data_IF_094948402127
#
_entry.id   IF_094948402127
#
_cell.length_a   1.000
_cell.length_b   1.000
_cell.length_c   1.000
_cell.angle_alpha   90.00
_cell.angle_beta   90.00
_cell.angle_gamma   90.00
#
_symmetry.space_group_name_H-M   'P 1'
#
loop_
_entity.id
_entity.type
_entity.pdbx_description
1 polymer ?
#
# COMPACT_ATOMS: atom_id res chain seq x y z
N UNK A 1 0.52 -1.21 12.38
CA UNK A 1 1.88 -1.55 12.80
C UNK A 1 2.42 -1.56 11.50
N UNK A 2 3.80 -0.95 11.31
CA UNK A 2 4.15 -0.67 10.27
C UNK A 2 5.46 -1.81 10.25
N UNK A 3 5.82 -2.56 8.93
CA UNK A 3 7.09 -3.36 8.79
C UNK A 3 8.46 -2.53 8.91
N UNK A 4 8.62 -2.32 10.43
CA UNK A 4 9.82 -1.65 10.47
C UNK A 4 11.41 -2.18 9.80
N UNK A 5 11.38 -3.79 10.68
CA UNK A 5 12.44 -4.40 10.18
C UNK A 5 12.93 -5.13 9.00
N UNK A 6 11.95 -4.44 8.00
CA UNK A 6 11.77 -4.62 6.48
C UNK A 6 12.62 -3.55 5.74
N UNK A 7 12.48 -2.71 6.03
CA UNK A 7 13.02 -1.06 5.64
C UNK A 7 12.17 -0.54 5.20
N UNK A 8 12.58 0.38 4.36
CA UNK A 8 10.99 1.13 3.62
C UNK A 8 11.08 0.48 2.20
N UNK A 9 9.37 0.20 2.17
CA UNK A 9 9.23 0.03 0.79
C UNK A 9 10.17 0.94 -0.37
N UNK A 10 10.35 0.43 -1.76
CA UNK A 10 11.03 1.00 -2.53
C UNK A 10 10.09 1.33 -3.87
N UNK A 11 10.39 2.02 -4.45
CA UNK A 11 9.91 2.49 -6.05
C UNK A 11 11.14 1.93 -7.15
N UNK A 12 10.81 0.19 -7.91
CA UNK A 12 11.81 -0.37 -8.47
C UNK A 12 11.43 0.14 -9.69
N UNK A 13 12.83 0.63 -10.80
CA UNK A 13 12.43 0.63 -12.38
C UNK A 13 13.34 -0.35 -12.70
N UNK A 14 12.30 -1.26 -13.82
CA UNK A 14 12.90 -2.25 -14.36
C UNK A 14 12.78 -1.70 -16.23
N UNK A 15 14.03 -2.10 -17.09
CA UNK A 15 13.61 -1.97 -18.05
C UNK A 15 12.47 -2.92 -18.46
N UNK A 16 12.23 -2.04 -19.71
CA UNK A 16 10.62 -2.74 -20.61
C UNK A 16 11.50 -3.97 -21.19
N UNK A 17 10.86 -4.56 -21.62
CA UNK A 17 11.00 -5.93 -22.12
C UNK A 17 10.76 -5.18 -24.01
N UNK A 18 9.97 -4.26 -23.98
CA UNK A 18 9.87 -3.66 -25.51
C UNK A 18 10.92 -2.76 -25.83
N UNK A 19 11.72 -2.83 -27.01
CA UNK A 19 12.77 -1.27 -26.95
C UNK A 19 12.23 0.04 -27.33
N UNK A 20 12.47 0.82 -26.61
CA UNK A 20 12.01 1.84 -26.83
C UNK A 20 10.65 2.65 -26.05
N UNK A 21 10.24 1.75 -25.55
CA UNK A 21 9.14 2.09 -24.30
C UNK A 21 9.60 2.00 -22.55
N UNK A 22 9.41 3.58 -21.91
CA UNK A 22 9.53 3.54 -21.13
C UNK A 22 9.76 2.23 -19.88
N UNK A 23 10.37 2.51 -18.57
CA UNK A 23 10.75 1.51 -17.52
C UNK A 23 9.62 1.09 -17.21
N UNK A 24 9.21 -0.44 -16.78
CA UNK A 24 8.38 -0.21 -15.89
C UNK A 24 8.39 -0.26 -14.50
N UNK A 25 7.99 0.15 -13.63
CA UNK A 25 8.05 0.76 -11.98
C UNK A 25 6.90 -0.06 -11.46
N UNK A 26 7.67 -0.16 -10.48
CA UNK A 26 7.01 -1.78 -9.22
C UNK A 26 7.04 -0.80 -8.31
N UNK A 27 6.21 -1.66 -6.69
CA UNK A 27 6.38 -1.35 -5.61
C UNK A 27 7.16 -2.86 -5.19
N UNK A 28 8.37 -2.52 -4.35
CA UNK A 28 9.63 -3.47 -3.86
C UNK A 28 9.88 -3.35 -2.42
N UNK A 29 9.93 -4.70 -1.89
CA UNK A 29 10.42 -4.52 -0.83
C UNK A 29 11.98 -3.95 -0.63
N UNK A 30 12.77 -3.77 0.16
CA UNK A 30 13.83 -3.52 0.54
C UNK A 30 15.04 -3.96 0.30
N UNK A 31 14.91 -5.17 0.09
CA UNK A 31 15.53 -6.46 -0.79
C UNK A 31 15.61 -5.78 -2.30
N UNK A 32 14.83 -5.47 -2.74
CA UNK A 32 14.89 -5.94 -4.10
C UNK A 32 13.40 -6.37 -4.62
N UNK A 33 12.97 -7.08 -3.92
CA UNK A 33 12.15 -8.18 -4.07
C UNK A 33 10.11 -7.65 -4.65
N UNK A 34 9.42 -7.84 -5.23
CA UNK A 34 8.07 -6.91 -5.63
C UNK A 34 7.49 -8.59 -6.27
N UNK A 35 6.41 -7.77 -6.16
CA UNK A 35 5.03 -8.63 -6.63
C UNK A 35 3.84 -7.82 -7.55
N UNK A 36 3.19 -8.76 -8.40
CA UNK A 36 1.88 -8.29 -9.14
C UNK A 36 2.49 -7.04 -10.45
N UNK A 37 1.44 -6.25 -10.75
CA UNK A 37 1.92 -5.32 -11.78
C UNK A 37 2.89 -4.19 -11.99
N UNK A 38 3.61 -3.64 -12.68
CA UNK A 38 3.87 -1.99 -12.92
C UNK A 38 3.38 -0.99 -12.74
N UNK A 39 3.50 -0.23 -12.19
CA UNK A 39 2.30 1.11 -12.04
C UNK A 39 2.19 1.86 -12.86
N UNK A 40 1.14 1.81 -13.54
CA UNK A 40 0.55 2.67 -15.05
C UNK A 40 0.55 4.04 -14.64
N UNK A 41 1.36 4.92 -15.24
CA UNK A 41 1.18 6.42 -14.48
C UNK A 41 0.11 6.86 -15.30
N UNK A 42 -0.62 6.70 -16.64
CA UNK A 42 -1.16 7.07 -17.08
C UNK A 42 -2.69 6.78 -16.78
N UNK A 43 -2.92 5.77 -15.14
CA UNK A 43 -4.05 5.39 -15.42
C UNK A 43 -4.41 6.06 -13.84
N UNK A 44 -3.79 7.11 -13.06
CA UNK A 44 -3.87 7.80 -12.32
C UNK A 44 -4.97 9.04 -13.04
N UNK A 45 -6.60 9.53 -12.26
CA UNK A 45 -6.80 10.53 -12.71
C UNK A 45 -6.71 12.04 -11.83
N UNK A 46 -6.03 11.78 -10.51
CA UNK A 46 -5.22 12.67 -9.70
C UNK A 46 -4.40 12.16 -8.71
N UNK A 47 -3.59 13.17 -7.66
CA UNK A 47 -2.96 12.59 -7.00
C UNK A 47 -3.05 11.80 -5.65
N UNK A 48 -4.49 11.72 -5.44
CA UNK A 48 -5.20 10.92 -4.35
C UNK A 48 -5.29 9.28 -5.16
N UNK A 49 -5.40 9.37 -6.32
CA UNK A 49 -5.71 8.13 -7.10
C UNK A 49 -4.81 7.11 -7.52
N UNK A 50 -3.24 8.31 -7.69
CA UNK A 50 -2.26 8.08 -7.90
C UNK A 50 -1.33 7.30 -7.08
N UNK A 51 -1.50 7.87 -5.18
CA UNK A 51 -1.22 7.20 -3.79
C UNK A 51 -2.08 5.72 -3.64
N UNK A 52 -3.11 6.02 -3.87
CA UNK A 52 -3.83 4.44 -3.87
C UNK A 52 -3.38 3.30 -5.14
N UNK A 53 -3.09 3.72 -5.83
CA UNK A 53 -2.42 2.87 -7.04
C UNK A 53 -0.83 2.18 -5.76
N UNK A 54 -0.13 3.05 -5.78
CA UNK A 54 0.78 3.11 -4.62
C UNK A 54 0.48 1.71 -3.43
N UNK A 55 -0.65 2.52 -2.87
CA UNK A 55 -0.77 1.91 -1.58
C UNK A 55 -1.52 0.58 -1.81
N UNK A 56 -1.79 0.08 -2.65
CA UNK A 56 -2.29 -1.02 -2.84
C UNK A 56 -1.34 -1.84 -3.20
N UNK A 57 -0.53 -1.16 -4.64
CA UNK A 57 0.62 -1.88 -4.87
C UNK A 57 1.99 -2.87 -3.86
N UNK A 58 1.74 -2.00 -2.94
CA UNK A 58 2.49 -2.06 -1.44
C UNK A 58 1.67 -3.27 -0.81
N UNK A 59 0.80 -3.14 -0.42
CA UNK A 59 -0.03 -4.23 0.20
C UNK A 59 0.08 -4.94 -0.57
N UNK A 60 -0.04 -5.52 -1.63
CA UNK A 60 -0.01 -7.04 -2.42
C UNK A 60 1.40 -7.33 -2.39
N UNK A 61 2.66 -6.30 -2.65
CA UNK A 61 3.69 -6.97 -2.64
C UNK A 61 4.48 -7.23 -0.95
N UNK A 62 3.94 -6.57 -0.12
CA UNK A 62 3.76 -7.86 1.28
C UNK A 62 3.41 -8.35 1.32
N UNK A 63 1.99 -8.75 0.94
CA UNK A 63 0.98 -9.87 1.23
C UNK A 63 1.58 -10.87 0.88
N UNK A 64 2.09 -10.65 -0.54
CA UNK A 64 2.51 -11.80 -1.55
C UNK A 64 4.05 -12.13 -1.34
N UNK A 65 5.17 -11.51 -1.03
CA UNK A 65 6.00 -11.69 -0.44
C UNK A 65 6.55 -11.84 1.08
N UNK A 66 6.12 -11.91 1.59
CA UNK A 66 5.81 -11.71 2.85
C UNK A 66 4.91 -13.00 3.98
N UNK A 67 3.45 -12.92 3.15
CA UNK A 67 2.51 -13.53 3.79
C UNK A 67 1.96 -12.95 5.17
N UNK A 68 2.09 -11.86 5.22
CA UNK A 68 1.75 -10.96 6.00
C UNK A 68 0.54 -9.75 5.40
N UNK A 69 -0.52 -9.48 6.64
CA UNK A 69 -1.49 -8.66 6.33
C UNK A 69 -0.45 -7.36 6.57
N UNK A 70 -0.50 -5.99 6.04
CA UNK A 70 -0.15 -4.84 5.91
C UNK A 70 -0.80 -3.96 5.44
N UNK A 71 -1.01 -2.52 5.88
CA UNK A 71 -0.72 -2.37 7.16
C UNK A 71 -1.40 -2.87 7.95
N UNK A 72 -1.42 -2.70 9.63
CA UNK A 72 -1.94 -3.24 10.79
C UNK A 72 -3.08 -2.18 11.57
N UNK A 73 -4.58 -2.59 11.48
CA UNK A 73 -5.19 -2.02 12.50
C UNK A 73 -4.46 -1.38 14.20
N UNK A 74 -3.82 -1.06 14.51
CA UNK A 74 -3.36 -1.24 15.71
C UNK A 74 -4.43 -1.95 17.18
N UNK A 75 -5.70 -1.48 16.92
CA UNK A 75 -6.66 -1.79 17.81
C UNK A 75 -7.37 -3.36 17.33
N UNK A 76 -7.31 -3.14 16.02
CA UNK A 76 -8.09 -5.22 15.74
C UNK A 76 -7.32 -5.99 15.37
N UNK A 77 -5.63 -5.52 15.05
CA UNK A 77 -4.68 -6.63 14.61
C UNK A 77 -5.24 -7.15 13.02
N UNK A 78 -6.02 -6.13 12.32
CA UNK A 78 -6.55 -6.33 11.26
C UNK A 78 -6.20 -6.07 9.73
N UNK A 79 -5.20 -6.31 8.38
CA UNK A 79 -5.38 -5.48 7.50
C UNK A 79 -6.46 -4.56 7.07
N UNK A 80 -5.68 -2.99 6.77
CA UNK A 80 -6.65 -2.28 6.48
C UNK A 80 -6.53 -1.92 5.74
N UNK A 81 -7.41 -1.26 4.89
CA UNK A 81 -7.78 -0.69 3.17
C UNK A 81 -7.49 0.43 3.03
N UNK A 82 -7.12 1.03 1.79
CA UNK A 82 -7.32 2.23 1.39
C UNK A 82 -8.52 2.76 1.28
N UNK A 83 -8.89 3.98 1.64
CA UNK A 83 -10.22 4.47 1.31
C UNK A 83 -10.04 5.90 1.43
N UNK A 84 -10.71 6.76 0.23
CA UNK A 84 -10.68 8.10 -0.01
C UNK A 84 -11.94 8.51 1.41
N UNK A 85 -11.67 9.71 1.79
CA UNK A 85 -12.65 10.41 2.89
C UNK A 85 -12.35 11.99 3.10
N UNK A 86 -13.48 12.13 1.77
CA UNK A 86 -13.50 13.66 1.47
C UNK A 86 -12.26 14.53 1.01
N UNK A 87 -11.52 13.45 0.17
CA UNK A 87 -10.47 13.50 -1.17
C UNK A 87 -9.18 13.57 0.09
N UNK A 88 -8.94 12.99 0.99
CA UNK A 88 -7.92 12.45 1.49
C UNK A 88 -8.14 10.87 1.59
N UNK A 89 -7.10 10.39 1.20
CA UNK A 89 -6.84 8.98 0.87
C UNK A 89 -6.39 8.30 2.46
N UNK A 90 -7.08 7.80 3.12
CA UNK A 90 -6.74 7.08 4.48
C UNK A 90 -6.84 5.55 4.56
N UNK A 91 -6.19 4.94 5.53
CA UNK A 91 -6.66 3.81 5.77
C UNK A 91 -7.69 3.20 6.87
N UNK A 92 -7.88 2.52 6.78
CA UNK A 92 -9.39 2.24 7.15
C UNK A 92 -9.39 0.94 7.54
N UNK A 93 -9.73 0.50 9.02
CA UNK A 93 -10.01 -0.96 9.36
C UNK A 93 -11.59 -1.25 9.02
N UNK A 94 -12.04 -2.19 8.80
CA UNK A 94 -13.60 -2.71 9.28
C UNK A 94 -14.13 -3.27 10.63
N UNK A 95 -13.16 -2.95 11.70
CA UNK A 95 -13.49 -3.52 13.15
C UNK A 95 -13.47 -5.07 12.53
N UNK A 96 -14.43 -5.61 14.14
CA UNK A 96 -14.04 -6.75 14.38
C UNK A 96 -15.95 -6.95 15.33
N UNK A 97 -16.66 -7.64 13.93
CA UNK A 97 -18.41 -7.62 14.38
C UNK A 97 -18.57 -8.23 15.89
N UNK A 98 -17.83 -9.34 16.21
CA UNK A 98 -18.26 -10.17 17.31
C UNK A 98 -17.80 -9.04 18.50
N UNK A 99 -16.87 -8.66 18.54
CA UNK A 99 -15.96 -8.07 20.28
C UNK A 99 -14.92 -6.94 20.00
N UNK A 100 -14.77 -6.17 18.84
CA UNK A 100 -13.64 -5.11 18.36
C UNK A 100 -14.02 -3.96 18.42
N UNK A 101 -15.12 -3.99 17.93
CA UNK A 101 -16.13 -2.85 17.69
C UNK A 101 -16.21 -2.42 16.09
N UNK A 102 -16.96 -1.28 15.66
CA UNK A 102 -16.98 -0.75 14.14
C UNK A 102 -15.91 -0.79 13.78
N UNK A 103 -15.82 -0.28 12.34
CA UNK A 103 -14.62 -0.15 11.20
C UNK A 103 -14.57 1.63 11.46
N UNK A 104 -13.16 2.16 11.56
CA UNK A 104 -13.00 2.82 11.40
C UNK A 104 -11.75 3.60 10.61
N UNK A 105 -11.30 4.92 10.44
CA UNK A 105 -10.04 5.70 10.05
C UNK A 105 -9.22 5.47 11.41
N UNK A 106 -7.86 5.30 10.56
CA UNK A 106 -6.80 4.80 11.39
C UNK A 106 -5.37 6.47 11.24
N UNK A 107 -5.45 6.06 9.90
CA UNK A 107 -4.48 7.36 9.48
C UNK A 107 -4.50 8.12 8.19
N UNK A 108 -4.11 9.31 7.52
CA UNK A 108 -3.81 9.16 6.13
C UNK A 108 -2.77 8.42 5.51
N UNK A 109 -3.01 7.91 4.32
CA UNK A 109 -1.92 7.00 3.79
C UNK A 109 -0.79 7.96 3.91
N UNK A 110 0.62 7.48 4.36
CA UNK A 110 1.68 7.97 4.75
C UNK A 110 2.05 8.97 6.46
N UNK A 111 0.62 8.75 6.62
CA UNK A 111 0.49 9.66 8.20
C UNK A 111 0.84 8.02 9.86
N UNK A 112 0.98 7.29 8.93
CA UNK A 112 0.75 5.82 10.46
C UNK A 112 2.08 5.58 11.16
N UNK A 113 2.66 6.51 11.13
CA UNK A 113 4.09 6.52 11.67
C UNK A 113 4.18 7.88 12.63
N UNK A 114 3.19 8.55 12.28
CA UNK A 114 2.80 9.73 14.09
C UNK A 114 2.17 9.46 14.79
N UNK A 115 1.62 8.18 15.38
CA UNK A 115 0.77 7.70 16.44
C UNK A 115 1.66 6.72 17.11
#
# INVERSE_FOLDING_TARGET
MTLAEQGPLQLLAQPSYEAGEPECVYVALANGEWHGSHLYPKTAEDSAHALAIVADAAQETVAERLWQAWPLCAEHDLGMHTRDVEGLLSWWCAGRRSEGGPGHICAAVGALDAF
#
